data_IF_665731131075
#
_entry.id   IF_665731131075
#
_cell.length_a   1.000
_cell.length_b   1.000
_cell.length_c   1.000
_cell.angle_alpha   90.00
_cell.angle_beta   90.00
_cell.angle_gamma   90.00
#
_symmetry.space_group_name_H-M   'P 1'
#
loop_
_entity.id
_entity.type
_entity.pdbx_description
1 polymer ?
#
# COMPACT_ATOMS: atom_id res chain seq x y z
N UNK A 1 12.04 13.59 -8.21
CA UNK A 1 13.02 12.59 -8.84
C UNK A 1 13.17 10.98 -7.81
N UNK A 2 12.86 10.10 -8.66
CA UNK A 2 13.02 9.03 -7.65
C UNK A 2 14.64 8.76 -7.72
N UNK A 3 15.15 8.31 -6.58
CA UNK A 3 16.42 8.29 -6.05
C UNK A 3 17.02 7.25 -7.49
N UNK A 4 17.98 7.58 -7.85
CA UNK A 4 18.32 6.68 -9.16
C UNK A 4 19.94 6.13 -8.35
N UNK A 5 19.93 6.40 -7.33
CA UNK A 5 20.98 5.18 -6.67
C UNK A 5 20.52 3.80 -6.35
N UNK A 6 21.72 2.95 -6.19
CA UNK A 6 21.29 1.54 -5.34
C UNK A 6 20.87 2.13 -4.32
N UNK A 7 19.71 1.29 -4.23
CA UNK A 7 18.82 1.11 -2.79
C UNK A 7 19.52 -0.05 -1.69
N UNK A 8 20.19 0.51 -0.82
CA UNK A 8 20.46 -0.10 0.51
C UNK A 8 19.23 -0.30 1.27
N UNK A 9 18.90 -1.68 1.44
CA UNK A 9 17.75 -1.66 2.47
C UNK A 9 18.51 -1.45 3.98
N UNK A 10 17.68 -1.21 5.25
CA UNK A 10 18.32 -1.17 5.72
C UNK A 10 18.63 -2.05 7.05
N UNK A 11 19.37 -2.12 8.00
CA UNK A 11 19.80 -3.64 8.70
C UNK A 11 18.27 -4.20 9.33
N UNK A 12 17.33 -3.36 9.41
CA UNK A 12 16.24 -3.86 10.38
C UNK A 12 14.91 -2.88 9.92
N UNK A 13 13.78 -3.00 10.39
CA UNK A 13 12.42 -2.17 9.74
C UNK A 13 11.45 -2.39 9.01
N UNK A 14 11.16 -1.51 8.25
CA UNK A 14 10.01 -2.34 7.36
C UNK A 14 9.97 -0.57 6.14
N UNK A 15 10.49 -1.47 4.98
CA UNK A 15 10.72 -0.85 3.87
C UNK A 15 9.00 -0.66 2.97
N UNK A 16 8.54 0.59 2.59
CA UNK A 16 7.30 0.77 1.90
C UNK A 16 7.99 0.67 0.46
N UNK A 17 7.19 -0.03 -0.42
CA UNK A 17 7.20 -0.24 -1.67
C UNK A 17 6.39 0.40 -2.20
N UNK A 18 6.70 2.09 -2.62
CA UNK A 18 5.58 3.22 -2.71
C UNK A 18 5.97 3.38 -3.99
N UNK A 19 5.79 2.70 -5.38
CA UNK A 19 5.59 2.60 -6.55
C UNK A 19 4.51 2.62 -7.30
N UNK A 20 4.58 2.91 -8.60
CA UNK A 20 3.17 2.18 -9.04
C UNK A 20 2.97 0.76 -9.55
N UNK A 21 2.02 -0.14 -9.22
CA UNK A 21 1.31 -1.29 -8.88
C UNK A 21 1.62 -2.24 -10.21
N UNK A 22 2.05 -1.91 -11.54
CA UNK A 22 3.04 -2.30 -12.44
C UNK A 22 4.15 -2.54 -12.35
N UNK A 23 4.97 -1.84 -11.27
CA UNK A 23 6.40 -2.56 -11.06
C UNK A 23 6.62 -3.08 -9.77
N UNK A 24 6.07 -2.64 -9.10
CA UNK A 24 6.34 -3.69 -7.57
C UNK A 24 6.76 -4.66 -7.67
N UNK A 25 6.81 -5.75 -8.56
CA UNK A 25 6.91 -7.05 -8.70
C UNK A 25 8.53 -6.67 -9.43
N UNK A 26 8.61 -5.77 -9.85
CA UNK A 26 10.30 -5.76 -10.83
C UNK A 26 11.05 -5.51 -9.53
N UNK A 27 10.55 -4.12 -8.59
CA UNK A 27 11.30 -3.23 -7.88
C UNK A 27 11.54 -4.36 -6.64
N UNK A 28 10.88 -5.38 -6.24
CA UNK A 28 10.63 -6.70 -5.06
C UNK A 28 11.94 -7.19 -5.86
N UNK A 29 11.91 -8.00 -6.93
CA UNK A 29 12.94 -8.40 -7.34
C UNK A 29 14.15 -8.18 -7.23
N UNK A 30 14.39 -6.95 -7.58
CA UNK A 30 15.53 -6.18 -7.23
C UNK A 30 15.73 -5.69 -5.60
N UNK A 31 14.96 -6.15 -5.02
CA UNK A 31 15.59 -5.62 -3.31
C UNK A 31 16.04 -6.95 -3.24
N UNK A 32 15.43 -8.21 -3.38
CA UNK A 32 15.73 -9.56 -3.53
C UNK A 32 16.95 -9.76 -3.71
N UNK A 33 17.53 -9.27 -4.72
CA UNK A 33 18.54 -9.50 -5.58
C UNK A 33 19.78 -8.37 -4.91
N UNK A 34 19.32 -7.50 -3.94
CA UNK A 34 20.35 -6.99 -2.79
C UNK A 34 20.68 -8.01 -1.63
N UNK A 35 20.22 -8.66 -1.23
CA UNK A 35 20.52 -9.88 -0.07
C UNK A 35 20.42 -9.05 1.34
N UNK A 36 18.82 -8.52 1.28
CA UNK A 36 18.71 -7.45 2.55
C UNK A 36 18.89 -8.54 3.83
N UNK A 37 18.79 -7.99 4.68
CA UNK A 37 18.97 -8.40 6.20
C UNK A 37 17.80 -8.77 6.77
N UNK A 38 17.65 -10.25 7.54
CA UNK A 38 16.48 -10.75 7.97
C UNK A 38 15.58 -10.24 8.20
N UNK A 39 16.07 -9.05 9.73
CA UNK A 39 15.01 -8.50 9.79
C UNK A 39 14.00 -7.15 9.73
N UNK A 40 13.87 -7.50 8.10
CA UNK A 40 13.59 -6.15 7.31
C UNK A 40 11.93 -7.08 6.85
N UNK A 41 10.98 -6.29 7.31
CA UNK A 41 9.99 -6.38 6.21
C UNK A 41 9.75 -5.62 5.07
N UNK A 42 9.29 -6.21 4.26
CA UNK A 42 8.73 -5.56 2.96
C UNK A 42 7.22 -5.07 2.62
N UNK A 43 6.85 -3.89 2.34
CA UNK A 43 5.50 -3.50 2.50
C UNK A 43 4.87 -2.89 0.75
N UNK A 44 3.62 -3.11 0.20
CA UNK A 44 3.38 -2.35 -0.81
C UNK A 44 2.03 -1.74 -0.16
N UNK A 45 1.89 -0.64 -1.21
CA UNK A 45 1.20 0.25 -0.74
C UNK A 45 -0.46 0.15 -1.72
N UNK A 46 -0.48 -0.75 -2.59
CA UNK A 46 -1.48 -0.83 -3.55
C UNK A 46 -2.42 -1.90 -3.07
N UNK A 47 -3.68 -1.18 -3.12
CA UNK A 47 -5.14 -1.18 -2.71
C UNK A 47 -6.01 -2.52 -3.61
N UNK A 48 -5.22 -2.84 -4.65
CA UNK A 48 -5.44 -3.83 -6.00
C UNK A 48 -4.75 -5.08 -5.54
N UNK A 49 -3.30 -5.25 -5.49
CA UNK A 49 -2.49 -6.35 -5.44
C UNK A 49 -2.63 -7.11 -4.29
N UNK A 50 -2.83 -8.79 -4.11
CA UNK A 50 -2.47 -9.30 -3.42
C UNK A 50 -1.26 -9.55 -2.49
N UNK A 51 -0.48 -10.23 -1.54
CA UNK A 51 1.05 -10.07 -1.23
C UNK A 51 1.92 -11.07 -1.99
N UNK A 52 1.54 -11.45 -3.01
CA UNK A 52 1.71 -13.10 -3.90
C UNK A 52 3.06 -11.91 -5.07
N UNK A 53 2.60 -10.81 -5.22
CA UNK A 53 3.59 -9.27 -5.99
C UNK A 53 4.64 -9.60 -4.85
N UNK A 54 4.74 -9.99 -4.22
CA UNK A 54 6.39 -9.69 -3.30
C UNK A 54 6.22 -11.46 -3.06
N UNK A 55 6.05 -12.13 -3.85
CA UNK A 55 7.03 -13.70 -3.88
C UNK A 55 8.18 -13.49 -3.89
N UNK A 56 9.09 -13.05 -4.57
CA UNK A 56 10.57 -13.03 -4.29
C UNK A 56 11.15 -12.53 -2.98
N UNK A 57 10.51 -12.09 -2.19
CA UNK A 57 10.92 -11.33 -0.53
C UNK A 57 10.28 -12.41 0.74
N UNK A 58 9.41 -13.59 0.31
CA UNK A 58 9.03 -14.76 1.13
C UNK A 58 10.19 -14.79 2.17
N UNK A 59 11.02 -14.89 1.72
CA UNK A 59 12.82 -14.89 2.57
C UNK A 59 12.42 -13.77 4.20
N UNK A 60 11.25 -12.70 4.05
CA UNK A 60 11.18 -11.90 4.86
C UNK A 60 9.46 -11.72 5.02
N UNK A 61 9.11 -10.71 6.06
CA UNK A 61 8.13 -10.69 6.62
C UNK A 61 7.40 -9.80 5.70
N UNK A 62 5.77 -10.36 4.81
CA UNK A 62 5.68 -9.43 3.68
C UNK A 62 4.30 -8.80 3.84
N UNK A 63 4.03 -7.48 3.25
CA UNK A 63 2.46 -7.42 3.68
C UNK A 63 2.22 -5.64 2.53
N UNK A 64 0.65 -5.73 3.30
CA UNK A 64 0.63 -4.36 2.11
C UNK A 64 -0.09 -3.54 3.25
N UNK A 65 -0.15 -2.14 2.92
CA UNK A 65 -0.54 -1.17 3.70
C UNK A 65 -1.43 0.19 2.57
N UNK A 66 -2.77 -0.14 2.73
CA UNK A 66 -3.13 0.92 1.78
C UNK A 66 -4.14 1.76 2.26
N UNK A 67 -3.97 3.29 2.12
CA UNK A 67 -5.10 4.12 2.67
C UNK A 67 -6.04 4.57 2.02
N UNK A 68 -7.12 4.24 2.53
CA UNK A 68 -8.09 4.67 1.42
C UNK A 68 -8.17 6.03 1.45
N UNK A 69 -7.99 6.55 0.45
CA UNK A 69 -7.64 8.70 0.33
C UNK A 69 -6.65 8.58 -0.49
N UNK A 70 -7.27 9.27 -1.35
CA UNK A 70 -6.73 10.02 -2.75
C UNK A 70 -5.60 10.96 -2.27
N UNK A 71 -4.62 10.19 -2.84
CA UNK A 71 -2.94 11.64 -2.79
C UNK A 71 -2.34 12.03 -4.12
N UNK A 72 -3.10 13.19 -4.79
CA UNK A 72 -2.86 13.22 -5.79
C UNK A 72 -0.94 14.28 -5.80
N UNK A 73 -0.86 14.74 -4.90
CA UNK A 73 0.04 15.56 -4.34
C UNK A 73 0.51 15.78 -3.06
N UNK A 74 1.87 15.82 -2.37
CA UNK A 74 2.24 15.32 -1.29
C UNK A 74 1.35 16.43 -0.47
N UNK A 75 1.19 15.77 0.61
CA UNK A 75 -0.06 16.83 1.93
C UNK A 75 0.67 16.27 3.17
N UNK A 76 0.17 17.25 3.86
CA UNK A 76 0.39 17.11 5.67
C UNK A 76 0.36 16.09 6.64
N UNK A 77 0.62 15.48 6.80
CA UNK A 77 0.03 14.35 8.00
C UNK A 77 -1.05 14.00 8.47
N UNK A 78 -1.75 15.10 8.26
CA UNK A 78 -2.83 15.16 9.01
C UNK A 78 -3.86 14.46 7.39
N UNK A 79 -4.08 14.65 6.98
CA UNK A 79 -4.30 13.81 5.70
C UNK A 79 -4.73 12.36 5.93
N UNK A 80 -3.82 11.48 6.92
CA UNK A 80 -3.98 10.06 7.33
C UNK A 80 -5.42 10.70 8.47
N UNK A 81 -5.20 11.35 9.22
CA UNK A 81 -6.50 11.16 10.23
C UNK A 81 -7.83 10.92 9.91
N UNK A 82 -8.34 9.95 10.64
CA UNK A 82 -9.59 9.18 10.45
C UNK A 82 -10.01 8.53 9.09
N UNK A 83 -8.99 8.39 8.24
CA UNK A 83 -9.18 7.35 6.94
C UNK A 83 -8.94 6.17 7.49
N UNK A 84 -9.75 5.15 6.64
CA UNK A 84 -9.17 3.68 7.16
C UNK A 84 -7.96 3.70 5.77
N UNK A 85 -6.91 2.47 6.86
CA UNK A 85 -5.90 1.88 6.33
C UNK A 85 -6.43 0.36 6.37
N UNK A 86 -6.27 -0.14 5.02
CA UNK A 86 -6.35 -1.38 4.83
C UNK A 86 -4.87 -2.19 5.16
N UNK A 87 -4.31 -3.46 6.05
CA UNK A 87 -3.44 -3.83 6.35
C UNK A 87 -3.80 -5.35 6.10
N UNK A 88 -2.73 -5.94 5.48
CA UNK A 88 -2.80 -7.47 5.51
C UNK A 88 -1.34 -7.52 5.42
N UNK A 89 -0.68 -9.06 6.14
CA UNK A 89 0.50 -9.61 6.38
C UNK A 89 0.77 -11.27 6.47
N UNK A 90 1.97 -11.48 6.05
CA UNK A 90 2.33 -12.63 6.36
C UNK A 90 2.36 -13.02 7.25
N UNK A 91 2.75 -12.22 8.34
CA UNK A 91 2.69 -12.78 9.77
C UNK A 91 2.02 -11.84 10.89
N UNK A 92 1.83 -12.55 11.98
CA UNK A 92 0.71 -12.10 12.81
C UNK A 92 1.71 -10.81 13.84
N UNK A 93 3.22 -10.98 13.76
CA UNK A 93 3.87 -9.83 14.10
C UNK A 93 3.64 -8.45 12.97
N UNK A 94 4.22 -8.39 12.26
CA UNK A 94 4.33 -7.58 10.96
C UNK A 94 2.34 -6.78 10.57
N UNK A 95 1.69 -7.87 11.30
CA UNK A 95 0.05 -7.11 11.45
C UNK A 95 0.02 -6.08 12.21
N UNK A 96 0.60 -6.33 13.45
CA UNK A 96 0.12 -6.21 14.65
C UNK A 96 1.40 -4.65 14.20
N UNK A 97 2.46 -4.62 13.74
CA UNK A 97 3.42 -3.58 13.55
C UNK A 97 2.32 -2.52 12.71
N UNK A 98 1.89 -2.89 11.51
CA UNK A 98 0.77 -2.02 10.46
C UNK A 98 0.06 -1.40 10.93
N UNK A 99 -0.76 -1.90 11.45
CA UNK A 99 -1.89 -1.86 12.79
C UNK A 99 -1.49 -1.04 13.89
N UNK A 100 -0.41 -0.86 14.47
CA UNK A 100 -0.01 0.23 15.21
C UNK A 100 0.78 1.22 14.51
N UNK A 101 1.19 1.28 13.40
CA UNK A 101 1.69 2.61 12.47
C UNK A 101 0.50 3.16 11.87
N UNK A 102 -0.66 2.30 11.68
CA UNK A 102 -1.88 3.20 10.82
C UNK A 102 -2.42 4.02 12.29
N UNK A 103 -2.77 3.20 13.35
CA UNK A 103 -3.38 4.02 14.50
C UNK A 103 -2.47 5.13 14.95
N UNK A 104 -0.56 5.02 14.94
CA UNK A 104 -0.01 6.00 15.16
C UNK A 104 -0.34 7.17 14.07
N UNK A 105 -0.93 7.20 13.22
CA UNK A 105 -1.05 8.17 12.00
C UNK A 105 -2.74 8.52 11.92
N UNK A 106 -3.23 8.34 13.42
CA UNK A 106 -4.59 9.13 13.60
C UNK A 106 -5.32 8.16 12.45
N UNK A 107 -5.45 7.07 11.73
CA UNK A 107 -5.94 6.25 11.23
C UNK A 107 -6.53 5.11 11.66
N UNK A 108 -7.77 4.72 10.71
CA UNK A 108 -8.22 3.24 11.30
C UNK A 108 -7.80 2.13 10.48
N UNK A 109 -6.99 0.95 10.90
CA UNK A 109 -6.73 -0.10 10.76
C UNK A 109 -7.90 -0.89 10.14
N UNK A 110 -7.77 -1.71 8.80
CA UNK A 110 -9.00 -2.78 8.80
C UNK A 110 -8.28 -3.71 8.26
N UNK A 111 -8.15 -4.92 8.96
CA UNK A 111 -7.43 -6.22 7.99
C UNK A 111 -8.80 -6.69 6.60
N UNK A 112 -7.70 -6.77 6.02
CA UNK A 112 -8.22 -7.34 4.40
C UNK A 112 -7.70 -8.50 3.96
N UNK A 113 -7.80 -9.58 4.04
CA UNK A 113 -7.26 -10.81 3.67
C UNK A 113 -7.58 -10.70 1.87
N UNK A 114 -6.89 -11.71 1.49
CA UNK A 114 -6.48 -11.91 -0.16
C UNK A 114 -7.60 -11.96 -1.22
N UNK A 115 -8.52 -13.03 -0.14
CA UNK A 115 -10.10 -13.31 -0.75
C UNK A 115 -11.22 -11.79 -0.76
N UNK A 116 -11.12 -10.97 0.15
CA UNK A 116 -11.57 -10.03 0.12
C UNK A 116 -10.84 -8.80 -0.49
N UNK A 117 -9.86 -8.98 -0.91
CA UNK A 117 -9.19 -7.59 -1.99
C UNK A 117 -9.73 -7.03 -3.18
N UNK A 118 -10.20 -8.16 -3.47
CA UNK A 118 -11.27 -7.63 -5.06
C UNK A 118 -12.27 -6.99 -4.63
N UNK A 119 -13.29 -7.21 -3.87
CA UNK A 119 -14.11 -6.66 -3.29
C UNK A 119 -13.82 -5.39 -2.43
N UNK A 120 -13.12 -4.90 -1.50
CA UNK A 120 -12.74 -4.20 -1.20
C UNK A 120 -11.98 -2.96 -2.02
N UNK A 121 -11.44 -3.58 -2.84
CA UNK A 121 -10.84 -2.78 -4.33
C UNK A 121 -11.95 -1.89 -4.82
N UNK A 122 -13.07 -2.60 -5.39
CA UNK A 122 -14.32 -2.61 -6.07
C UNK A 122 -15.03 -1.65 -5.43
N UNK A 123 -15.54 -1.74 -4.18
CA UNK A 123 -15.99 -1.14 -3.41
C UNK A 123 -15.38 0.79 -3.35
N UNK A 124 -14.03 0.66 -2.81
CA UNK A 124 -13.27 1.76 -3.00
C UNK A 124 -13.23 2.73 -4.42
N UNK A 125 -13.15 2.52 -5.70
CA UNK A 125 -13.15 2.59 -6.68
C UNK A 125 -14.58 3.21 -7.26
N UNK A 126 -15.62 2.34 -6.70
CA UNK A 126 -17.15 2.92 -6.83
C UNK A 126 -17.33 4.54 -5.80
N UNK A 127 -16.62 4.20 -4.93
CA UNK A 127 -16.75 5.28 -3.86
C UNK A 127 -16.28 6.19 -4.21
N UNK A 128 -14.98 6.45 -5.14
CA UNK A 128 -14.18 7.82 -5.27
C UNK A 128 -14.16 7.87 -6.82
N UNK A 129 -13.66 7.23 -7.85
CA UNK A 129 -13.02 7.15 -8.91
C UNK A 129 -14.78 7.82 -9.67
N UNK A 130 -15.81 6.80 -9.31
CA UNK A 130 -17.29 6.50 -10.01
C UNK A 130 -17.59 7.53 -9.86
N UNK A 131 -17.93 8.11 -8.63
CA UNK A 131 -18.82 9.40 -7.71
C UNK A 131 -17.61 10.89 -8.91
N UNK A 132 -16.81 10.88 -9.43
CA UNK A 132 -15.92 11.77 -10.08
C UNK A 132 -16.40 11.39 -11.15
N UNK A 133 -16.88 10.45 -11.76
CA UNK A 133 -16.74 9.82 -13.26
C UNK A 133 -18.52 10.31 -13.68
N UNK A 134 -19.07 10.16 -12.81
CA UNK A 134 -20.14 10.09 -12.94
C UNK A 134 -20.71 11.44 -12.57
N UNK A 135 -20.05 12.35 -11.84
CA UNK A 135 -20.33 13.99 -11.43
C UNK A 135 -19.97 14.73 -12.75
N UNK A 136 -18.82 14.46 -13.89
CA UNK A 136 -18.21 14.73 -14.87
C UNK A 136 -19.08 14.82 -16.08
N UNK A 137 -19.56 13.65 -16.02
CA UNK A 137 -20.51 13.31 -16.72
C UNK A 137 -21.63 14.23 -17.32
N UNK A 138 -22.18 14.68 -15.63
CA UNK A 138 -24.07 15.41 -15.29
C UNK A 138 -23.28 16.51 -15.73
N UNK A 139 -21.67 17.39 -15.40
CA UNK A 139 -21.58 18.51 -16.03
C UNK A 139 -21.61 18.78 -17.91
N UNK A 140 -21.16 17.37 -18.13
CA UNK A 140 -20.82 17.82 -19.52
C UNK A 140 -22.45 17.31 -20.31
N UNK A 141 -23.15 16.86 -19.51
CA UNK A 141 -24.80 16.62 -20.09
C UNK A 141 -25.76 18.10 -20.15
N UNK A 142 -25.09 19.06 -19.13
CA UNK A 142 -26.25 19.79 -18.26
C UNK A 142 -25.60 21.37 -18.74
N UNK A 143 -24.19 21.26 -19.43
CA UNK A 143 -23.66 22.39 -19.35
C UNK A 143 -23.43 22.74 -21.14
#
# INVERSE_FOLDING_TARGET
MPARGAFKPPPDGIVFLAVPDAVIGEVAARVAASDPAPAVSFVHLSGALALDVLALLRGHAVGSFHPLQSFPFPREPDAFRGITIAVDASTPALLRKLQRLARGLGARPRKVAADERVLYHAAAVHASNFVLATFGEGVRQLT
#
